data_IF_504219420817
#
_entry.id   IF_504219420817
#
_cell.length_a   1.000
_cell.length_b   1.000
_cell.length_c   1.000
_cell.angle_alpha   90.00
_cell.angle_beta   90.00
_cell.angle_gamma   90.00
#
_symmetry.space_group_name_H-M   'P 1'
#
loop_
_entity.id
_entity.type
_entity.pdbx_description
1 polymer ?
#
# COMPACT_ATOMS: atom_id res chain seq x y z
N UNK A 1 6.87 -6.35 15.12
CA UNK A 1 6.92 -6.05 13.54
C UNK A 1 5.89 -6.55 13.17
N UNK A 2 5.65 -5.29 12.35
CA UNK A 2 4.12 -5.16 11.36
C UNK A 2 4.20 -5.90 10.33
N UNK A 3 3.02 -6.26 10.36
CA UNK A 3 2.95 -7.52 8.79
C UNK A 3 2.24 -6.67 7.54
N UNK A 4 2.49 -7.15 6.62
CA UNK A 4 1.97 -6.54 5.24
C UNK A 4 0.54 -5.36 5.18
N UNK A 5 0.07 -6.02 5.81
CA UNK A 5 -1.56 -5.52 6.09
C UNK A 5 -1.61 -4.63 6.85
N UNK A 6 -0.84 -4.15 7.91
CA UNK A 6 -0.59 -3.20 8.63
C UNK A 6 0.50 -1.89 8.22
N UNK A 7 1.48 -2.44 7.14
CA UNK A 7 2.16 -0.92 6.32
C UNK A 7 1.29 -0.92 5.24
N UNK A 8 0.49 -1.58 4.92
CA UNK A 8 -0.42 -0.63 3.53
C UNK A 8 -1.25 -0.32 4.29
N UNK A 9 -2.07 -0.28 5.02
CA UNK A 9 -3.31 0.02 5.85
C UNK A 9 -2.59 1.61 5.97
N UNK A 10 -1.32 1.71 6.52
CA UNK A 10 -0.56 2.87 7.37
C UNK A 10 0.18 3.68 6.22
N UNK A 11 0.33 3.18 5.07
CA UNK A 11 0.80 3.62 3.70
C UNK A 11 -0.81 4.63 3.18
N UNK A 12 -2.02 3.70 3.02
CA UNK A 12 -3.00 4.21 2.65
C UNK A 12 -3.51 5.56 3.25
N UNK A 13 -3.53 5.28 4.60
CA UNK A 13 -3.79 6.41 5.64
C UNK A 13 -3.11 7.86 5.33
N UNK A 14 -2.10 7.97 4.72
CA UNK A 14 -1.19 8.73 4.32
C UNK A 14 -1.39 9.21 3.17
N UNK A 15 -1.32 8.76 2.24
CA UNK A 15 -1.39 8.76 0.73
C UNK A 15 -2.29 8.56 -0.02
N UNK A 16 -3.11 8.22 0.45
CA UNK A 16 -4.87 7.71 -0.14
C UNK A 16 -4.36 6.49 -1.12
N UNK A 17 -5.61 6.57 -2.08
CA UNK A 17 -5.24 5.74 -3.68
C UNK A 17 -4.88 6.42 -4.57
N UNK A 18 -3.04 5.71 -4.27
CA UNK A 18 -2.39 5.58 -5.69
C UNK A 18 -1.91 4.36 -6.47
N UNK A 19 -2.64 4.08 -7.62
CA UNK A 19 -2.05 2.98 -8.23
C UNK A 19 -0.52 3.37 -8.84
N UNK A 20 -0.07 2.22 -8.66
CA UNK A 20 1.51 1.91 -9.09
C UNK A 20 1.93 1.30 -10.21
N UNK A 21 2.36 2.22 -11.22
CA UNK A 21 2.52 0.89 -12.24
C UNK A 21 4.59 0.37 -12.58
N UNK A 22 5.42 0.41 -11.74
CA UNK A 22 6.47 -0.07 -11.57
C UNK A 22 6.69 0.09 -10.36
N UNK A 23 8.34 -0.36 -10.16
CA UNK A 23 9.14 -0.45 -8.24
C UNK A 23 9.28 1.23 -8.44
N UNK A 24 9.85 2.04 -9.42
CA UNK A 24 10.39 3.67 -9.12
C UNK A 24 9.08 4.55 -8.92
N UNK A 25 7.88 3.98 -9.68
CA UNK A 25 6.68 4.87 -8.97
C UNK A 25 6.57 4.50 -7.45
N UNK A 26 6.51 3.16 -7.34
CA UNK A 26 6.07 2.52 -5.81
C UNK A 26 7.13 3.17 -4.59
N UNK A 27 8.50 3.32 -5.00
CA UNK A 27 9.60 4.12 -4.27
C UNK A 27 9.03 5.48 -4.11
N UNK A 28 8.44 6.29 -4.86
CA UNK A 28 8.55 7.39 -4.77
C UNK A 28 7.14 7.61 -3.69
N UNK A 29 6.25 6.85 -4.21
CA UNK A 29 4.97 6.71 -3.43
C UNK A 29 5.70 6.62 -1.46
N UNK A 30 6.28 5.57 -1.59
CA UNK A 30 6.96 5.62 -0.23
C UNK A 30 7.79 6.88 0.61
N UNK A 31 8.13 7.58 -0.68
CA UNK A 31 9.24 8.78 -0.16
C UNK A 31 8.20 9.59 0.63
N UNK A 32 7.29 9.50 -0.88
CA UNK A 32 6.27 10.78 -0.90
C UNK A 32 5.29 10.57 0.98
N UNK A 33 5.14 9.50 1.35
CA UNK A 33 4.46 9.24 2.95
C UNK A 33 5.59 9.42 4.16
N UNK A 34 6.43 9.23 3.90
CA UNK A 34 7.26 9.51 4.75
C UNK A 34 7.15 9.13 5.83
N UNK A 35 6.80 7.89 6.23
CA UNK A 35 6.51 7.04 7.48
C UNK A 35 7.66 6.23 8.03
N UNK A 36 8.61 5.67 6.73
CA UNK A 36 9.74 5.18 6.90
C UNK A 36 11.07 5.42 6.48
N UNK A 37 12.18 4.29 7.41
CA UNK A 37 13.57 5.21 6.68
C UNK A 37 14.19 4.68 5.89
N UNK A 38 14.93 5.16 4.76
CA UNK A 38 15.39 3.98 3.91
C UNK A 38 16.08 2.95 3.67
N UNK A 39 16.16 2.73 4.88
CA UNK A 39 16.83 1.41 5.33
C UNK A 39 15.75 0.48 5.92
N UNK A 40 14.39 1.23 6.42
CA UNK A 40 13.40 0.30 6.77
C UNK A 40 12.52 -0.30 5.36
N UNK A 41 12.37 0.45 4.08
CA UNK A 41 11.86 0.43 3.51
C UNK A 41 12.42 -0.71 2.48
N UNK A 42 13.83 -0.30 2.59
CA UNK A 42 14.74 -1.67 1.73
C UNK A 42 15.22 -2.72 2.24
N UNK A 43 14.63 -3.24 3.63
CA UNK A 43 14.35 -4.54 4.16
C UNK A 43 13.41 -4.66 3.70
N UNK A 44 12.10 -4.40 3.84
CA UNK A 44 10.52 -4.78 4.24
C UNK A 44 10.85 -5.44 2.25
N UNK A 45 11.43 -4.92 1.26
CA UNK A 45 11.01 -4.86 -0.07
C UNK A 45 12.05 -6.41 -0.03
N UNK A 46 13.61 -6.42 0.29
CA UNK A 46 14.38 -7.22 0.46
C UNK A 46 13.40 -9.06 1.13
N UNK A 47 12.72 -8.68 2.12
CA UNK A 47 12.15 -9.96 2.27
C UNK A 47 10.68 -10.19 1.99
N UNK A 48 10.54 -9.14 0.80
CA UNK A 48 9.44 -9.73 -0.23
C UNK A 48 8.23 -8.93 1.15
N UNK A 49 8.27 -8.08 1.79
CA UNK A 49 6.74 -7.45 2.69
C UNK A 49 5.93 -6.31 1.66
N UNK A 50 7.05 -5.73 0.94
CA UNK A 50 6.42 -4.37 0.33
C UNK A 50 6.43 -4.88 -1.41
N UNK A 51 5.75 -4.61 -1.70
CA UNK A 51 6.00 -5.21 -3.65
C UNK A 51 4.36 -4.09 -3.87
N UNK A 52 5.22 -3.56 -5.09
CA UNK A 52 4.05 -2.64 -5.95
C UNK A 52 3.07 -3.13 -6.31
N UNK A 53 3.15 -4.69 -6.41
CA UNK A 53 1.94 -5.54 -7.20
C UNK A 53 1.27 -6.07 -6.00
N UNK A 54 1.49 -5.82 -5.12
CA UNK A 54 0.51 -6.45 -3.66
C UNK A 54 0.28 -4.93 -3.41
N UNK A 55 0.62 -3.58 -3.95
CA UNK A 55 0.06 -2.74 -3.42
C UNK A 55 -1.33 -2.36 -4.19
N UNK A 56 -0.96 -2.14 -5.25
CA UNK A 56 -2.52 -2.70 -6.20
C UNK A 56 -2.99 -3.64 -5.48
N UNK A 57 -3.07 -4.58 -5.64
CA UNK A 57 -3.79 -5.88 -4.99
C UNK A 57 -4.41 -5.43 -3.76
N UNK A 58 -4.01 -4.47 -2.85
CA UNK A 58 -4.45 -4.25 -1.63
C UNK A 58 -5.67 -2.90 -1.82
N UNK A 59 -5.15 -2.24 -2.74
CA UNK A 59 -6.17 -1.01 -3.79
C UNK A 59 -7.30 -1.86 -4.32
N UNK A 60 -7.27 -2.99 -4.83
CA UNK A 60 -8.33 -3.16 -5.62
C UNK A 60 -8.99 -3.93 -4.36
N UNK A 61 -8.61 -4.77 -3.78
CA UNK A 61 -9.55 -5.53 -2.21
C UNK A 61 -9.89 -4.23 -1.74
N UNK A 62 -9.73 -3.29 -1.21
CA UNK A 62 -10.44 -1.91 -0.78
C UNK A 62 -11.38 -1.42 -1.66
N UNK A 63 -11.35 -0.93 -2.77
CA UNK A 63 -12.14 -1.09 -3.55
C UNK A 63 -13.35 -2.04 -3.84
N UNK A 64 -13.25 -2.79 -3.75
CA UNK A 64 -14.35 -3.96 -3.88
C UNK A 64 -15.16 -4.38 -2.73
N UNK A 65 -14.31 -4.25 -1.41
CA UNK A 65 -14.77 -4.15 -0.35
C UNK A 65 -15.98 -2.74 -0.20
N UNK A 66 -15.40 -1.45 -0.32
CA UNK A 66 -16.09 -0.12 -0.47
C UNK A 66 -17.33 -0.27 -1.87
N UNK A 67 -17.07 -1.00 -2.53
CA UNK A 67 -18.66 -1.48 -3.27
C UNK A 67 -19.77 -2.35 -2.73
N UNK A 68 -18.67 -3.60 -2.66
CA UNK A 68 -19.93 -4.59 -1.39
C UNK A 68 -20.72 -3.87 -0.64
N UNK A 69 -19.72 -2.91 0.10
CA UNK A 69 -20.38 -2.33 1.53
C UNK A 69 -21.51 -1.16 1.01
N UNK A 70 -21.17 -0.43 0.01
CA UNK A 70 -22.37 0.42 -0.51
C UNK A 70 -23.75 -0.10 -1.25
N UNK A 71 -23.73 -1.61 -1.92
CA UNK A 71 -24.48 -2.27 -2.24
C UNK A 71 -25.63 -2.37 -1.08
N UNK A 72 -24.73 -2.98 0.09
CA UNK A 72 -25.48 -3.49 1.33
C UNK A 72 -26.40 -2.40 1.53
N UNK A 73 -25.98 -0.80 1.68
CA UNK A 73 -26.96 0.32 2.05
C UNK A 73 -28.01 0.33 1.09
N UNK A 74 -27.88 -0.07 -0.16
CA UNK A 74 -28.52 0.91 -1.34
C UNK A 74 -30.42 -0.58 -1.15
#
# INVERSE_FOLDING_TARGET
MKNKNELYEQLYKVVDRTFVHDLKDFLKLLAKANIWTPQEVLEYIKQGRLNWQDWNLFLLNKDWEYEHYCKLWD
#
